data_IF_862342752536
#
_entry.id   IF_862342752536
#
_cell.length_a   1.000
_cell.length_b   1.000
_cell.length_c   1.000
_cell.angle_alpha   90.00
_cell.angle_beta   90.00
_cell.angle_gamma   90.00
#
_symmetry.space_group_name_H-M   'P 1'
#
loop_
_entity.id
_entity.type
_entity.pdbx_description
1 polymer ?
#
# COMPACT_ATOMS: atom_id res chain seq x y z
N UNK A 1 -12.15 23.84 -19.69
CA UNK A 1 -10.09 23.63 -19.35
C UNK A 1 -10.23 22.14 -19.22
N UNK A 2 -8.93 21.50 -19.46
CA UNK A 2 -8.50 20.19 -19.14
C UNK A 2 -8.45 19.87 -17.39
N UNK A 3 -9.12 19.08 -17.09
CA UNK A 3 -8.82 19.14 -15.69
C UNK A 3 -7.74 18.18 -15.70
N UNK A 4 -6.39 18.61 -15.47
CA UNK A 4 -5.48 17.40 -15.26
C UNK A 4 -4.72 16.84 -13.96
N UNK A 5 -5.24 17.62 -12.76
CA UNK A 5 -4.91 17.59 -11.17
C UNK A 5 -5.65 16.91 -10.69
N UNK A 6 -4.88 15.64 -10.28
CA UNK A 6 -5.95 15.14 -9.01
C UNK A 6 -5.44 14.98 -7.56
N UNK A 7 -5.87 14.93 -6.65
CA UNK A 7 -5.29 14.80 -5.72
C UNK A 7 -5.63 13.23 -4.58
N UNK A 8 -4.23 13.29 -4.63
CA UNK A 8 -3.89 11.30 -4.31
C UNK A 8 -3.85 11.31 -2.73
N UNK A 9 -4.50 10.28 -2.18
CA UNK A 9 -4.19 10.48 -0.77
C UNK A 9 -4.00 9.04 -0.57
N UNK A 10 -3.08 8.98 0.51
CA UNK A 10 -3.10 7.39 1.66
C UNK A 10 -3.14 7.80 3.00
N UNK A 11 -4.05 6.84 3.25
CA UNK A 11 -4.49 6.65 4.91
C UNK A 11 -3.88 5.54 5.51
N UNK A 12 -3.10 5.66 5.91
CA UNK A 12 -1.98 5.23 6.79
C UNK A 12 -2.43 4.41 8.18
N UNK A 13 -2.35 3.99 9.15
CA UNK A 13 -2.64 3.73 10.83
C UNK A 13 -2.91 4.36 11.42
N UNK A 14 -1.93 5.63 11.13
CA UNK A 14 -2.38 6.70 12.45
C UNK A 14 -1.96 8.06 11.39
N UNK A 15 -1.74 8.15 10.41
CA UNK A 15 -1.44 9.48 9.69
C UNK A 15 -2.47 9.63 7.95
N UNK A 16 -2.66 10.25 7.97
CA UNK A 16 -2.99 10.90 6.43
C UNK A 16 -2.12 11.38 5.82
N UNK A 17 -2.08 11.49 4.69
CA UNK A 17 -1.09 11.73 3.32
C UNK A 17 -1.81 11.98 2.54
N UNK A 18 -1.62 13.59 1.65
CA UNK A 18 -2.03 13.45 0.70
C UNK A 18 -1.65 14.52 -0.12
N UNK A 19 -1.71 14.54 -1.90
CA UNK A 19 -0.88 15.95 -2.54
C UNK A 19 -1.55 15.73 -3.97
N UNK A 20 -1.32 17.32 -4.44
CA UNK A 20 -1.47 16.92 -6.04
C UNK A 20 -0.77 16.53 -6.65
N UNK A 21 -1.62 16.01 -7.91
CA UNK A 21 -0.90 14.86 -9.06
C UNK A 21 -0.96 15.78 -10.27
N UNK A 22 0.11 15.88 -10.78
CA UNK A 22 -0.14 16.34 -12.36
C UNK A 22 -0.56 14.36 -13.05
N UNK A 23 -1.59 15.02 -13.72
CA UNK A 23 -2.30 13.23 -14.35
C UNK A 23 -1.26 13.13 -15.82
N UNK A 24 -0.72 14.09 -16.24
CA UNK A 24 -0.13 14.20 -17.55
C UNK A 24 1.38 13.72 -17.51
N UNK A 25 1.93 13.90 -15.88
CA UNK A 25 3.44 14.01 -15.97
C UNK A 25 3.75 12.89 -15.06
N UNK A 26 2.58 12.16 -14.30
CA UNK A 26 2.88 11.49 -13.23
C UNK A 26 3.85 12.08 -11.80
N UNK A 27 3.56 13.44 -11.64
CA UNK A 27 4.59 14.19 -11.20
C UNK A 27 3.84 14.12 -10.03
N UNK A 28 4.26 14.39 -8.14
CA UNK A 28 3.82 15.11 -7.22
C UNK A 28 4.17 16.56 -7.25
N UNK A 29 3.24 18.11 -7.14
CA UNK A 29 3.31 18.86 -7.08
C UNK A 29 3.57 18.90 -5.52
N UNK A 30 5.12 19.22 -5.15
CA UNK A 30 5.65 18.97 -3.63
C UNK A 30 5.36 19.54 -3.09
N UNK A 31 5.18 21.31 -3.00
CA UNK A 31 4.70 22.18 -2.22
C UNK A 31 2.99 22.08 -1.55
N UNK A 32 2.23 20.79 -2.24
CA UNK A 32 1.31 20.63 -2.16
C UNK A 32 1.20 19.52 -0.87
N UNK A 33 2.19 18.69 -0.67
CA UNK A 33 2.13 17.78 0.17
C UNK A 33 1.66 17.78 1.86
N UNK A 34 0.76 17.41 2.37
CA UNK A 34 -0.29 17.41 3.09
C UNK A 34 0.03 16.19 4.57
N UNK A 35 0.54 16.65 5.81
CA UNK A 35 0.17 15.17 6.46
C UNK A 35 0.08 15.55 7.62
N UNK A 36 -0.77 14.57 8.37
CA UNK A 36 -1.59 14.66 9.47
C UNK A 36 -1.28 13.62 10.03
N UNK A 37 -1.23 13.51 11.47
CA UNK A 37 -1.41 12.61 12.74
C UNK A 37 -2.90 12.16 12.62
N UNK A 38 -3.36 11.14 12.84
CA UNK A 38 -5.05 10.88 12.90
C UNK A 38 -4.82 9.69 13.89
N UNK A 39 -5.43 10.02 15.41
CA UNK A 39 -5.92 9.05 16.54
C UNK A 39 -6.89 8.26 15.03
N UNK A 40 -6.48 6.89 15.11
CA UNK A 40 -7.70 5.91 14.49
C UNK A 40 -8.90 5.38 15.88
N UNK A 41 -8.66 5.62 16.49
CA UNK A 41 -9.58 5.04 17.59
C UNK A 41 -10.60 6.75 18.42
N UNK A 42 -10.70 7.84 17.57
CA UNK A 42 -11.76 9.02 17.72
C UNK A 42 -12.85 8.37 17.56
N UNK A 43 -13.75 9.26 17.36
CA UNK A 43 -15.01 9.25 16.63
C UNK A 43 -14.57 9.65 15.22
N UNK A 44 -15.78 9.11 14.66
CA UNK A 44 -15.85 8.96 13.00
C UNK A 44 -15.63 10.65 12.52
N UNK A 45 -16.47 11.73 13.02
CA UNK A 45 -15.96 13.16 12.85
C UNK A 45 -15.33 13.57 13.18
N UNK A 46 -14.26 13.42 13.81
CA UNK A 46 -13.28 13.68 14.36
C UNK A 46 -12.01 13.13 13.11
N UNK A 47 -12.19 11.18 13.10
CA UNK A 47 -11.10 11.10 11.58
C UNK A 47 -11.88 11.82 10.74
N UNK A 48 -13.06 11.87 10.36
CA UNK A 48 -13.07 12.50 8.99
C UNK A 48 -12.77 13.71 9.00
N UNK A 49 -12.66 14.75 9.65
CA UNK A 49 -12.73 16.00 9.89
C UNK A 49 -11.26 16.25 10.04
N UNK A 50 -10.14 15.16 10.43
CA UNK A 50 -8.58 15.33 10.12
C UNK A 50 -8.42 15.32 8.87
N UNK A 51 -9.31 13.77 8.13
CA UNK A 51 -8.66 14.01 6.63
C UNK A 51 -9.43 15.15 5.69
N UNK A 52 -10.30 15.50 6.14
CA UNK A 52 -10.76 16.70 5.59
C UNK A 52 -9.77 18.21 5.77
N UNK A 53 -9.24 18.23 6.76
CA UNK A 53 -8.12 19.19 7.05
C UNK A 53 -7.06 18.80 6.84
N UNK A 54 -6.77 17.96 6.71
CA UNK A 54 -5.33 17.90 5.60
C UNK A 54 -5.52 17.99 3.74
N UNK A 55 -7.05 17.32 3.20
CA UNK A 55 -6.95 17.52 1.55
C UNK A 55 -7.34 19.23 1.45
N UNK A 56 -7.90 19.62 2.51
CA UNK A 56 -8.40 21.40 2.27
C UNK A 56 -6.89 21.55 2.15
N UNK A 57 -6.04 21.54 2.86
CA UNK A 57 -4.87 22.63 3.23
C UNK A 57 -3.70 21.85 1.64
N UNK A 58 -3.99 20.91 1.15
CA UNK A 58 -3.46 20.16 -0.25
C UNK A 58 -4.21 21.01 -1.00
N UNK A 59 -5.57 21.25 -1.52
CA UNK A 59 -6.59 21.48 -2.28
C UNK A 59 -6.07 23.08 -2.30
N UNK A 60 -6.09 24.02 -1.37
CA UNK A 60 -5.91 24.86 -0.89
C UNK A 60 -4.46 25.76 -1.97
N UNK A 61 -3.77 24.94 -2.10
CA UNK A 61 -2.35 25.48 -3.35
C UNK A 61 -2.51 24.74 -4.47
N UNK A 62 -3.42 24.92 -5.03
CA UNK A 62 -3.86 24.62 -6.35
C UNK A 62 -5.19 24.88 -7.07
N UNK A 63 -5.53 25.81 -8.05
CA UNK A 63 -6.72 26.20 -8.66
C UNK A 63 -7.73 25.34 -8.60
N UNK A 64 -9.08 24.71 -8.09
CA UNK A 64 -10.03 23.84 -7.83
C UNK A 64 -10.78 24.07 -8.87
N UNK A 65 -10.77 24.77 -10.30
CA UNK A 65 -11.05 24.38 -11.36
C UNK A 65 -10.14 23.38 -12.37
N UNK A 66 -8.93 23.56 -11.67
CA UNK A 66 -8.13 21.98 -12.04
C UNK A 66 -8.06 21.01 -12.01
N UNK A 67 -8.79 20.68 -10.79
CA UNK A 67 -8.78 20.06 -10.03
C UNK A 67 -9.89 18.67 -10.43
N UNK A 68 -9.48 17.73 -11.14
CA UNK A 68 -10.19 16.19 -11.34
C UNK A 68 -10.89 15.75 -10.20
N UNK A 69 -10.84 15.33 -9.03
CA UNK A 69 -11.16 14.83 -8.07
C UNK A 69 -10.10 14.32 -7.55
N UNK A 70 -10.56 13.55 -6.16
CA UNK A 70 -9.56 12.91 -4.76
C UNK A 70 -9.85 11.23 -4.84
N UNK A 71 -8.30 10.82 -5.10
CA UNK A 71 -8.20 9.62 -5.41
C UNK A 71 -7.95 9.41 -3.58
N UNK A 72 -8.33 8.11 -3.15
CA UNK A 72 -7.81 7.38 -2.00
C UNK A 72 -6.97 5.96 -1.75
N UNK A 73 -6.03 5.94 -1.69
CA UNK A 73 -5.66 4.55 -0.86
C UNK A 73 -6.15 4.33 0.26
N UNK A 74 -7.11 3.29 0.70
CA UNK A 74 -7.62 3.26 2.13
C UNK A 74 -7.72 1.46 2.37
N UNK A 75 -7.48 1.83 3.47
CA UNK A 75 -7.34 0.40 4.00
C UNK A 75 -8.38 -0.44 3.85
N UNK A 76 -8.54 -1.93 4.05
CA UNK A 76 -9.81 -3.01 4.24
C UNK A 76 -10.02 -3.39 5.43
N UNK A 77 -11.08 -3.95 5.57
CA UNK A 77 -12.28 -4.29 4.61
C UNK A 77 -12.82 -2.93 4.42
N UNK A 78 -13.56 -2.39 2.89
CA UNK A 78 -13.65 -1.48 2.35
C UNK A 78 -14.80 -1.75 0.80
N UNK A 79 -15.87 -1.01 1.14
CA UNK A 79 -16.84 -0.90 -0.25
C UNK A 79 -16.12 0.20 -1.35
N UNK A 80 -15.14 -0.10 -2.20
CA UNK A 80 -14.04 0.90 -2.73
C UNK A 80 -15.38 1.11 -3.55
N UNK A 81 -16.47 1.10 -4.23
CA UNK A 81 -17.10 1.29 -5.16
C UNK A 81 -18.35 2.45 -4.65
N UNK A 82 -18.82 2.13 -3.23
CA UNK A 82 -19.54 2.93 -2.82
C UNK A 82 -18.99 3.88 -1.83
N UNK A 83 -17.64 3.77 -1.49
CA UNK A 83 -16.88 4.72 -0.34
C UNK A 83 -17.23 4.05 0.46
N UNK A 84 -17.91 3.46 1.39
CA UNK A 84 -18.09 2.43 2.81
C UNK A 84 -17.06 2.09 3.44
N UNK A 85 -17.12 2.45 4.65
CA UNK A 85 -15.97 1.65 5.33
C UNK A 85 -16.71 0.32 6.17
N UNK A 86 -16.36 -0.77 6.17
CA UNK A 86 -16.47 -1.78 6.39
C UNK A 86 -15.52 -2.68 8.09
N UNK A 87 -14.56 -1.72 8.05
CA UNK A 87 -13.19 -1.73 9.00
C UNK A 87 -13.42 -2.08 10.32
N UNK A 88 -13.54 -3.50 10.73
CA UNK A 88 -13.56 -4.41 12.35
C UNK A 88 -12.88 -5.34 12.44
N UNK A 89 -12.52 -5.39 13.59
CA UNK A 89 -11.80 -6.31 14.31
C UNK A 89 -9.94 -5.62 13.72
N UNK A 90 -9.47 -4.79 13.22
CA UNK A 90 -8.19 -4.53 12.97
C UNK A 90 -7.64 -3.65 14.16
N UNK A 91 -8.15 -3.02 15.10
CA UNK A 91 -7.59 -2.32 15.94
C UNK A 91 -7.67 -0.87 15.59
N UNK A 92 -8.04 -0.39 14.32
CA UNK A 92 -7.88 1.10 13.94
C UNK A 92 -8.90 0.77 13.06
N UNK A 93 -9.56 2.31 12.89
CA UNK A 93 -10.77 3.14 12.24
C UNK A 93 -11.99 2.37 12.54
N UNK A 94 -12.10 1.61 13.41
CA UNK A 94 -13.53 0.55 13.91
C UNK A 94 -14.91 1.59 13.84
N UNK A 95 -14.77 3.37 14.18
CA UNK A 95 -15.84 3.90 14.17
C UNK A 95 -15.67 4.25 12.81
N UNK A 96 -15.32 3.89 12.29
CA UNK A 96 -16.07 4.02 10.41
C UNK A 96 -16.51 3.02 10.16
N UNK A 97 -16.96 1.91 11.05
CA UNK A 97 -18.08 0.88 10.27
C UNK A 97 -19.09 1.29 9.60
N UNK A 98 -19.61 1.30 8.65
CA UNK A 98 -20.76 1.80 8.05
C UNK A 98 -20.68 3.37 7.99
N UNK A 99 -19.70 3.87 7.86
CA UNK A 99 -19.58 5.17 7.28
C UNK A 99 -19.81 5.56 6.13
N UNK A 100 -20.29 6.16 5.01
CA UNK A 100 -19.85 6.43 3.95
C UNK A 100 -19.11 7.76 3.72
N UNK A 101 -17.56 7.56 3.32
CA UNK A 101 -16.63 8.13 3.66
C UNK A 101 -16.84 9.23 2.25
N UNK A 102 -17.89 8.70 1.08
CA UNK A 102 -17.31 10.23 -0.08
C UNK A 102 -18.38 11.12 0.59
N UNK A 103 -19.58 10.74 1.16
CA UNK A 103 -20.51 12.00 1.48
C UNK A 103 -19.86 12.84 2.81
N UNK A 104 -19.55 11.89 3.80
CA UNK A 104 -18.54 12.41 4.71
C UNK A 104 -17.57 13.73 4.21
N UNK A 105 -16.58 13.11 3.55
CA UNK A 105 -15.43 13.93 2.60
C UNK A 105 -16.35 15.12 2.24
N UNK A 106 -17.17 14.89 0.75
CA UNK A 106 -17.58 15.58 0.77
C UNK A 106 -18.58 16.80 1.17
N UNK A 107 -18.93 16.15 2.21
CA UNK A 107 -19.22 17.64 3.33
C UNK A 107 -19.07 18.35 4.23
N UNK A 108 -18.02 17.89 4.51
CA UNK A 108 -16.82 18.24 5.26
C UNK A 108 -16.02 19.15 4.51
N UNK A 109 -16.15 19.54 3.29
CA UNK A 109 -14.90 20.10 2.42
C UNK A 109 -16.04 20.66 1.59
N UNK A 110 -17.13 20.86 1.42
CA UNK A 110 -18.17 21.55 0.94
C UNK A 110 -17.65 21.65 -0.61
N UNK A 111 -18.00 20.45 -1.10
CA UNK A 111 -17.74 19.78 -2.72
C UNK A 111 -19.03 20.07 -3.39
N UNK A 112 -18.98 20.33 -4.71
CA UNK A 112 -20.42 19.97 -5.39
C UNK A 112 -20.57 18.87 -5.85
N UNK A 113 -21.95 18.57 -5.88
CA UNK A 113 -22.31 17.26 -6.71
C UNK A 113 -21.68 17.06 -7.77
N UNK A 114 -21.17 16.09 -8.01
CA UNK A 114 -20.55 15.26 -8.65
C UNK A 114 -19.19 15.51 -8.75
N UNK A 115 -18.26 15.86 -7.83
CA UNK A 115 -17.08 15.81 -7.78
C UNK A 115 -16.56 14.53 -7.48
N UNK A 116 -15.36 14.07 -8.22
CA UNK A 116 -14.86 12.35 -8.36
C UNK A 116 -14.20 12.21 -6.91
N UNK A 117 -14.81 11.10 -6.29
CA UNK A 117 -13.68 10.79 -5.49
C UNK A 117 -14.28 9.18 -5.38
N UNK A 118 -12.65 8.88 -5.51
CA UNK A 118 -12.46 7.38 -5.83
C UNK A 118 -11.83 6.68 -4.85
N UNK A 119 -11.69 5.83 -4.23
CA UNK A 119 -11.25 4.84 -3.50
C UNK A 119 -10.76 3.18 -4.00
N UNK A 120 -9.25 2.89 -3.62
CA UNK A 120 -8.79 1.83 -4.11
C UNK A 120 -8.05 0.98 -2.57
N UNK A 121 -7.92 -0.05 -2.53
CA UNK A 121 -7.16 -0.87 -1.72
C UNK A 121 -5.68 0.05 -1.24
N UNK A 122 -5.06 0.03 0.23
CA UNK A 122 -3.91 0.59 0.13
C UNK A 122 -2.46 -0.19 -0.81
N UNK A 123 -2.61 -1.45 -0.54
CA UNK A 123 -1.78 -2.06 -1.30
C UNK A 123 -1.28 -2.24 -2.98
N UNK A 124 -2.85 -2.10 -3.31
CA UNK A 124 -3.18 -1.95 -4.56
C UNK A 124 -2.76 -0.50 -5.47
N UNK A 125 -3.37 0.60 -4.63
CA UNK A 125 -2.72 2.40 -4.93
C UNK A 125 -1.14 1.92 -4.86
N UNK A 126 -0.55 1.35 -3.88
CA UNK A 126 0.90 1.42 -3.90
C UNK A 126 1.69 1.04 -5.49
N UNK A 127 0.63 -0.71 -5.66
CA UNK A 127 1.31 -1.22 -6.76
C UNK A 127 0.88 -0.65 -8.15
N UNK A 128 0.17 -0.04 -7.98
CA UNK A 128 -0.59 0.97 -9.74
C UNK A 128 0.59 2.29 -9.31
N UNK A 129 1.02 2.78 -8.28
CA UNK A 129 1.56 4.02 -8.44
C UNK A 129 3.30 3.37 -9.25
N UNK A 130 3.45 2.27 -8.29
CA UNK A 130 4.65 1.66 -8.73
C UNK A 130 4.79 1.60 -10.31
N UNK A 131 3.86 0.77 -10.64
CA UNK A 131 3.45 0.57 -12.52
C UNK A 131 3.44 1.65 -13.60
N UNK A 132 3.04 2.62 -13.05
CA UNK A 132 2.40 4.05 -13.69
C UNK A 132 3.73 4.92 -13.34
N UNK A 133 4.44 5.12 -12.25
CA UNK A 133 5.39 6.23 -12.21
C UNK A 133 6.94 5.74 -11.53
N UNK A 134 6.96 3.98 -11.35
CA UNK A 134 7.80 3.72 -10.14
C UNK A 134 9.13 2.63 -10.91
N UNK A 135 9.29 1.97 -10.22
CA UNK A 135 10.36 0.69 -10.49
C UNK A 135 10.03 -0.41 -11.25
N UNK A 136 8.51 -0.34 -11.47
CA UNK A 136 7.59 -1.57 -12.54
C UNK A 136 6.85 -0.85 -13.98
N UNK A 137 6.78 0.54 -14.35
CA UNK A 137 6.90 1.62 -15.03
C UNK A 137 6.78 0.54 -16.63
N UNK A 138 8.21 -0.25 -16.48
CA UNK A 138 8.53 -0.57 -18.04
C UNK A 138 8.16 -2.27 -17.79
N UNK A 139 7.68 -2.42 -17.04
CA UNK A 139 7.03 -3.86 -16.80
C UNK A 139 5.73 -4.06 -17.29
N UNK A 140 5.43 -5.14 -18.14
CA UNK A 140 4.28 -5.78 -18.34
C UNK A 140 3.01 -6.39 -17.12
N UNK A 141 3.58 -6.81 -15.95
CA UNK A 141 3.85 -7.73 -15.18
C UNK A 141 4.18 -7.89 -13.74
N UNK A 142 3.94 -7.29 -12.40
CA UNK A 142 4.78 -7.08 -11.60
C UNK A 142 3.88 -7.44 -10.82
N UNK A 143 4.66 -8.44 -9.72
CA UNK A 143 3.83 -7.93 -8.22
C UNK A 143 4.97 -6.62 -7.51
N UNK A 144 3.89 -6.24 -6.61
CA UNK A 144 4.34 -5.27 -5.75
C UNK A 144 3.87 -5.91 -4.39
N UNK A 145 4.99 -5.80 -3.39
CA UNK A 145 4.50 -5.92 -1.82
C UNK A 145 5.21 -4.70 -0.95
N UNK A 146 4.11 -5.16 0.30
CA UNK A 146 4.76 -3.89 1.03
C UNK A 146 4.97 -4.78 2.29
N UNK A 147 6.62 -4.29 3.13
CA UNK A 147 6.80 -5.26 4.44
C UNK A 147 7.03 -3.77 5.36
N UNK A 148 5.47 -3.83 6.00
CA UNK A 148 5.33 -2.97 6.91
C UNK A 148 4.52 -3.09 7.87
N UNK A 149 3.75 -2.58 8.38
CA UNK A 149 3.03 -2.75 9.40
C UNK A 149 1.80 -4.04 9.54
N UNK A 150 1.54 -4.14 8.68
CA UNK A 150 1.05 -5.93 7.75
C UNK A 150 1.77 -5.83 6.47
N UNK A 151 1.78 -7.07 5.80
CA UNK A 151 2.11 -7.56 4.68
C UNK A 151 0.91 -6.98 3.19
N UNK A 152 1.21 -6.29 2.96
CA UNK A 152 0.26 -6.22 1.38
C UNK A 152 0.81 -6.56 0.22
N UNK A 153 0.34 -6.50 -0.72
CA UNK A 153 0.47 -7.09 -1.84
C UNK A 153 -0.65 -7.04 -2.54
N UNK A 154 -0.08 -6.35 -4.40
CA UNK A 154 -1.06 -6.32 -5.52
C UNK A 154 -0.15 -7.64 -6.58
N UNK A 155 -0.88 -8.19 -7.71
CA UNK A 155 -0.65 -8.25 -8.90
C UNK A 155 -1.31 -7.66 -9.79
N UNK A 156 0.24 -6.93 -10.43
CA UNK A 156 -0.24 -6.47 -11.96
C UNK A 156 0.20 -6.81 -13.12
N UNK A 157 -1.00 -6.29 -14.08
CA UNK A 157 -1.19 -6.60 -15.48
C UNK A 157 -1.16 -5.29 -16.04
N UNK A 158 -0.27 -4.68 -17.15
CA UNK A 158 -0.73 -3.39 -17.84
C UNK A 158 -1.06 -2.40 -17.08
N UNK A 159 -0.51 -2.24 -15.84
CA UNK A 159 -1.26 -1.46 -14.76
C UNK A 159 -2.66 -1.51 -14.51
N UNK A 160 -2.73 -2.90 -14.52
CA UNK A 160 -4.49 -3.09 -13.88
C UNK A 160 -4.40 -4.04 -12.68
N UNK A 161 -4.74 -4.06 -11.42
CA UNK A 161 -4.60 -4.74 -10.98
C UNK A 161 -5.28 -6.11 -10.75
N UNK A 162 -4.77 -7.38 -10.81
CA UNK A 162 -5.85 -8.69 -10.81
C UNK A 162 -5.63 -9.16 -9.67
N UNK A 163 -6.76 -9.40 -9.48
CA UNK A 163 -7.72 -9.29 -8.26
C UNK A 163 -8.53 -11.06 -8.42
N UNK A 164 -8.51 -11.69 -9.38
CA UNK A 164 -9.25 -12.56 -10.05
C UNK A 164 -8.65 -13.87 -10.99
N UNK A 165 -8.67 -15.05 -10.73
CA UNK A 165 -8.21 -15.75 -11.94
C UNK A 165 -7.34 -16.81 -11.70
N UNK A 166 -6.60 -17.74 -12.70
CA UNK A 166 -6.18 -18.97 -12.35
C UNK A 166 -4.51 -18.60 -11.97
N UNK A 167 -4.13 -17.47 -12.02
CA UNK A 167 -2.49 -16.73 -12.09
C UNK A 167 -2.69 -16.50 -10.98
N UNK A 168 -3.67 -15.61 -9.96
CA UNK A 168 -3.38 -15.10 -8.55
C UNK A 168 -4.49 -15.72 -7.25
N UNK A 169 -4.11 -15.53 -5.97
CA UNK A 169 -4.82 -16.00 -4.78
C UNK A 169 -5.93 -15.10 -5.37
N UNK A 170 -7.46 -15.67 -4.80
CA UNK A 170 -8.30 -15.07 -4.08
C UNK A 170 -8.32 -13.44 -3.54
N UNK A 171 -8.97 -12.42 -4.26
CA UNK A 171 -8.87 -11.21 -3.87
C UNK A 171 -7.20 -10.45 -4.60
N UNK A 172 -6.59 -11.60 -5.03
CA UNK A 172 -5.60 -10.68 -5.88
C UNK A 172 -4.56 -10.25 -4.59
N UNK A 173 -4.11 -11.00 -3.30
CA UNK A 173 -2.96 -10.87 -2.13
C UNK A 173 -3.05 -12.23 -1.85
N UNK A 174 -1.57 -11.81 -0.77
CA UNK A 174 -1.21 -13.16 -0.36
C UNK A 174 -1.05 -13.20 1.27
N UNK A 175 -1.82 -11.83 1.82
CA UNK A 175 -1.16 -11.55 3.03
C UNK A 175 -1.99 -12.99 4.14
N UNK A 176 -3.09 -13.25 3.71
CA UNK A 176 -3.75 -13.66 4.56
C UNK A 176 -3.82 -15.57 4.32
N UNK A 177 -2.69 -15.87 2.95
CA UNK A 177 -2.59 -17.28 2.66
C UNK A 177 -1.44 -18.07 3.75
N UNK A 178 -2.05 -19.36 4.00
CA UNK A 178 -1.40 -20.23 5.32
C UNK A 178 0.08 -19.96 4.62
N UNK A 179 0.69 -20.20 5.91
CA UNK A 179 2.31 -20.33 5.77
C UNK A 179 2.85 -20.61 7.40
N UNK A 180 3.60 -22.05 6.89
CA UNK A 180 4.17 -23.09 8.29
C UNK A 180 2.63 -22.81 9.39
N UNK A 181 3.01 -22.43 10.50
CA UNK A 181 1.61 -22.24 11.69
C UNK A 181 0.92 -21.34 11.79
N UNK A 182 0.58 -20.69 10.54
CA UNK A 182 0.37 -19.34 10.62
C UNK A 182 -0.27 -18.78 9.36
N UNK A 183 -0.21 -17.85 8.90
CA UNK A 183 -0.81 -17.00 7.71
C UNK A 183 0.57 -15.71 7.44
N UNK A 184 0.68 -15.57 6.14
CA UNK A 184 1.98 -14.88 5.28
C UNK A 184 2.19 -13.52 6.47
N UNK A 185 1.20 -13.15 6.70
CA UNK A 185 0.88 -11.83 7.95
C UNK A 185 1.93 -12.41 8.98
N UNK A 186 1.60 -13.05 9.56
CA UNK A 186 2.10 -13.71 10.82
C UNK A 186 4.28 -13.50 10.23
N UNK A 187 4.36 -13.75 9.09
CA UNK A 187 6.00 -13.99 9.32
C UNK A 187 6.70 -12.67 8.39
N UNK A 188 5.52 -11.94 7.56
CA UNK A 188 6.29 -10.79 6.32
C UNK A 188 5.90 -9.42 6.90
N UNK A 189 5.72 -9.09 8.35
CA UNK A 189 5.01 -7.80 8.85
C UNK A 189 5.83 -7.76 10.12
N UNK A 190 6.07 -5.96 10.50
CA UNK A 190 6.67 -5.76 11.65
C UNK A 190 6.27 -6.11 13.07
N UNK A 191 4.71 -6.46 12.89
CA UNK A 191 4.29 -7.25 13.75
C UNK A 191 5.11 -8.60 14.21
N UNK A 192 4.80 -9.94 13.14
CA UNK A 192 5.50 -10.96 13.21
C UNK A 192 6.63 -11.15 13.24
N UNK A 193 7.91 -9.90 12.75
CA UNK A 193 9.14 -9.98 13.28
C UNK A 193 9.44 -9.50 14.41
N UNK A 194 9.00 -8.90 15.31
CA UNK A 194 9.08 -8.28 16.39
C UNK A 194 8.57 -9.66 17.44
N UNK A 195 6.98 -10.38 17.30
CA UNK A 195 7.09 -11.45 17.84
C UNK A 195 8.18 -12.88 17.91
N UNK A 196 8.61 -12.71 17.01
CA UNK A 196 9.50 -13.76 16.80
C UNK A 196 11.03 -13.56 17.50
N UNK A 197 11.11 -12.60 17.34
CA UNK A 197 12.33 -11.52 17.98
C UNK A 197 12.06 -11.78 19.62
N UNK A 198 10.82 -11.69 20.54
CA UNK A 198 10.33 -11.51 21.54
C UNK A 198 9.83 -13.37 22.16
N UNK A 199 9.74 -14.06 20.88
CA UNK A 199 10.35 -15.72 21.19
C UNK A 199 11.17 -16.37 21.84
N UNK A 200 12.15 -15.77 20.89
CA UNK A 200 13.76 -15.97 21.00
C UNK A 200 14.54 -15.66 21.98
N UNK A 201 14.24 -14.42 22.67
CA UNK A 201 15.08 -13.88 23.56
C UNK A 201 14.25 -13.39 24.47
N UNK A 202 12.88 -13.29 24.61
CA UNK A 202 12.02 -12.77 25.54
C UNK A 202 11.94 -11.12 25.64
N UNK A 203 12.68 -10.32 24.66
CA UNK A 203 12.86 -9.20 24.70
C UNK A 203 11.58 -8.25 24.07
N UNK A 204 10.85 -7.22 24.16
CA UNK A 204 10.43 -6.38 23.43
C UNK A 204 10.95 -5.17 22.74
N UNK A 205 10.91 -5.03 21.61
CA UNK A 205 11.03 -3.64 21.07
C UNK A 205 10.08 -3.09 20.32
N UNK A 206 10.31 -1.82 20.22
CA UNK A 206 9.46 -0.47 19.75
C UNK A 206 8.99 -0.86 17.80
N UNK A 207 9.85 -1.58 17.24
CA UNK A 207 9.70 -1.56 15.88
C UNK A 207 11.32 -1.93 15.36
N UNK A 208 11.07 -2.33 14.08
CA UNK A 208 12.40 -3.01 13.11
C UNK A 208 13.41 -1.77 12.88
N UNK A 209 12.97 -0.90 12.68
CA UNK A 209 14.25 0.20 12.58
C UNK A 209 15.39 -0.24 14.31
N UNK A 210 14.64 -0.21 15.14
CA UNK A 210 15.75 -0.84 15.86
C UNK A 210 16.32 -2.10 16.13
N UNK A 211 15.33 -3.40 15.73
CA UNK A 211 15.77 -4.83 15.52
C UNK A 211 17.01 -4.36 14.52
N UNK A 212 16.97 -3.91 13.22
CA UNK A 212 17.89 -3.65 12.65
C UNK A 212 18.86 -3.41 12.93
N UNK A 213 18.71 -2.02 13.71
CA UNK A 213 20.62 -1.46 14.50
C UNK A 213 21.22 -2.40 15.20
N UNK A 214 20.90 -3.73 15.45
CA UNK A 214 21.25 -4.54 16.46
C UNK A 214 21.74 -5.66 15.48
N UNK A 215 21.55 -5.79 14.39
CA UNK A 215 22.19 -7.03 13.48
C UNK A 215 23.59 -7.56 13.30
N UNK A 216 24.28 -6.23 13.59
CA UNK A 216 25.71 -5.94 13.34
C UNK A 216 26.30 -6.86 14.49
N UNK A 217 25.30 -6.81 15.94
CA UNK A 217 26.15 -7.22 17.10
C UNK A 217 25.69 -8.33 18.00
N UNK A 218 24.26 -8.28 17.43
CA UNK A 218 23.69 -9.77 17.94
C UNK A 218 23.01 -10.41 16.68
N UNK A 219 23.77 -11.32 17.15
CA UNK A 219 23.36 -13.08 16.08
C UNK A 219 22.32 -13.69 16.21
N UNK A 220 21.47 -13.17 16.92
CA UNK A 220 20.16 -13.63 17.19
C UNK A 220 19.06 -12.72 15.68
N UNK A 221 19.47 -11.10 16.09
CA UNK A 221 19.01 -10.78 15.26
C UNK A 221 19.04 -11.03 14.06
N UNK A 222 20.58 -11.06 13.48
CA UNK A 222 21.29 -10.91 12.38
C UNK A 222 20.72 -12.83 11.32
N UNK A 223 20.19 -13.60 12.45
CA UNK A 223 19.90 -14.66 12.30
C UNK A 223 18.48 -14.81 11.62
N UNK A 224 17.88 -14.08 12.51
CA UNK A 224 16.51 -13.46 12.35
C UNK A 224 16.03 -13.09 10.99
N UNK A 225 16.99 -12.01 10.85
CA UNK A 225 16.70 -11.52 8.86
C UNK A 225 17.09 -12.21 7.99
N UNK A 226 18.23 -13.34 8.07
CA UNK A 226 18.86 -14.53 7.33
C UNK A 226 17.31 -15.18 7.11
N UNK A 227 16.84 -15.73 8.38
CA UNK A 227 15.35 -16.55 8.18
C UNK A 227 14.14 -15.82 7.57
N UNK A 228 14.22 -14.52 7.30
CA UNK A 228 12.88 -13.53 7.07
C UNK A 228 13.65 -13.76 5.59
N UNK A 229 14.84 -13.56 5.20
CA UNK A 229 14.73 -13.65 3.54
C UNK A 229 14.82 -14.94 2.58
N UNK A 230 14.58 -15.93 3.63
CA UNK A 230 14.77 -16.89 3.25
C UNK A 230 13.40 -17.60 3.02
N UNK A 231 12.68 -17.38 4.23
CA UNK A 231 11.45 -17.32 3.82
C UNK A 231 10.34 -16.67 3.07
N UNK A 232 10.33 -15.58 3.13
CA UNK A 232 10.44 -14.93 1.99
C UNK A 232 10.05 -15.52 0.70
N UNK A 233 11.61 -16.20 0.23
CA UNK A 233 11.77 -16.31 -1.08
C UNK A 233 11.10 -17.35 -1.64
N UNK A 234 11.02 -18.49 -0.30
CA UNK A 234 9.90 -19.79 -0.68
C UNK A 234 8.87 -19.21 -0.66
N UNK A 235 7.99 -18.29 -0.21
CA UNK A 235 6.93 -18.01 0.12
C UNK A 235 6.27 -17.28 -0.97
N UNK A 236 7.19 -16.42 -1.95
CA UNK A 236 7.26 -16.14 -2.77
C UNK A 236 6.93 -16.14 -4.51
N UNK A 237 7.99 -17.16 -4.21
CA UNK A 237 8.53 -17.94 -5.51
C UNK A 237 7.60 -18.89 -6.25
N UNK A 238 6.69 -19.65 -5.70
CA UNK A 238 5.72 -20.09 -6.10
C UNK A 238 4.73 -18.98 -7.12
N UNK A 239 4.05 -17.53 -6.67
CA UNK A 239 3.25 -16.81 -6.90
C UNK A 239 4.17 -16.06 -7.39
N UNK A 240 5.44 -15.86 -7.92
CA UNK A 240 5.86 -15.29 -8.77
C UNK A 240 6.02 -15.60 -10.36
N UNK A 241 6.20 -17.25 -10.25
CA UNK A 241 6.51 -18.46 -11.38
C UNK A 241 5.03 -18.34 -12.18
N UNK A 242 3.59 -18.43 -11.17
CA UNK A 242 2.03 -18.67 -11.96
C UNK A 242 2.24 -17.35 -12.13
N UNK A 243 2.46 -16.18 -11.66
CA UNK A 243 1.86 -14.83 -12.20
C UNK A 243 2.84 -14.71 -13.30
N UNK A 244 3.97 -15.23 -13.98
CA UNK A 244 5.14 -14.91 -15.00
C UNK A 244 5.30 -13.67 -14.49
N UNK A 245 6.20 -12.87 -13.14
CA UNK A 245 6.22 -12.30 -12.84
C UNK A 245 7.26 -11.64 -13.49
N UNK A 246 7.54 -10.24 -13.94
CA UNK A 246 8.46 -9.66 -15.03
C UNK A 246 9.63 -9.02 -13.91
N UNK A 247 9.32 -8.28 -12.59
CA UNK A 247 9.84 -7.96 -11.81
C UNK A 247 8.90 -7.55 -10.49
N UNK A 248 9.45 -8.06 -9.07
CA UNK A 248 9.01 -7.46 -7.51
C UNK A 248 9.53 -6.69 -7.14
N UNK A 249 8.11 -5.59 -6.69
CA UNK A 249 9.06 -4.50 -6.22
C UNK A 249 8.30 -4.96 -4.93
N UNK A 250 9.88 -4.10 -3.48
CA UNK A 250 9.61 -4.50 -2.07
C UNK A 250 9.33 -3.19 -1.73
N UNK A 251 8.44 -2.70 -1.18
CA UNK A 251 8.49 -1.36 -0.63
C UNK A 251 7.61 -1.88 1.81
N UNK A 252 7.52 -0.65 1.48
CA UNK A 252 7.10 -0.48 3.56
C UNK A 252 8.35 -0.42 4.29
N UNK A 253 8.00 -0.03 5.59
CA UNK A 253 9.33 0.03 6.44
C UNK A 253 10.44 -0.86 6.66
N UNK A 254 9.74 -2.47 6.51
CA UNK A 254 11.03 -3.68 6.11
C UNK A 254 12.09 -3.35 5.54
N UNK A 255 11.64 -2.89 4.33
CA UNK A 255 12.67 -2.63 3.09
C UNK A 255 13.73 -1.79 2.92
N UNK A 256 13.65 -0.88 4.12
CA UNK A 256 14.50 -0.30 4.73
C UNK A 256 16.55 -1.26 5.26
N UNK A 257 15.75 -2.13 5.95
CA UNK A 257 16.96 -3.34 6.01
C UNK A 257 17.09 -3.99 5.01
N UNK A 258 16.84 -4.15 3.81
CA UNK A 258 17.09 -4.98 3.11
C UNK A 258 18.30 -5.57 2.44
N UNK A 259 19.52 -4.49 2.59
CA UNK A 259 21.02 -5.33 3.11
C UNK A 259 20.57 -6.47 4.45
N UNK A 260 20.18 -6.44 5.01
CA UNK A 260 20.52 -7.64 6.05
C UNK A 260 19.64 -8.84 5.69
N UNK A 261 18.92 -8.79 4.82
CA UNK A 261 17.96 -10.07 4.51
C UNK A 261 17.81 -10.36 2.83
N UNK A 262 18.34 -9.35 1.59
CA UNK A 262 17.89 -9.60 0.40
C UNK A 262 18.82 -10.32 -0.17
N UNK A 263 20.20 -10.67 0.52
CA UNK A 263 21.36 -11.84 -0.39
C UNK A 263 20.46 -12.67 -0.20
N UNK A 264 20.18 -12.90 0.82
CA UNK A 264 19.63 -14.40 1.32
C UNK A 264 18.01 -14.79 0.63
N UNK A 265 17.81 -14.08 0.26
CA UNK A 265 16.15 -13.59 -0.57
C UNK A 265 16.40 -13.90 -1.71
N UNK A 266 17.12 -13.56 -2.80
CA UNK A 266 17.25 -13.81 -4.05
C UNK A 266 17.72 -14.58 -4.30
N UNK A 267 19.32 -14.98 -3.38
CA UNK A 267 19.53 -16.73 -3.42
C UNK A 267 18.68 -17.59 -3.24
N UNK A 268 17.56 -17.39 -2.38
CA UNK A 268 16.31 -18.58 -2.40
C UNK A 268 15.62 -18.54 -3.77
N UNK A 269 15.40 -17.06 -4.10
CA UNK A 269 14.81 -17.22 -5.17
C UNK A 269 15.12 -17.67 -6.46
N UNK A 270 16.26 -17.97 -6.85
CA UNK A 270 17.35 -18.06 -7.51
C UNK A 270 16.62 -19.93 -7.70
N UNK A 271 17.42 -20.53 -6.41
CA UNK A 271 16.86 -22.04 -5.75
C UNK A 271 15.76 -22.15 -6.30
N UNK A 272 14.71 -21.21 -5.95
CA UNK A 272 13.59 -22.20 -6.27
C UNK A 272 13.06 -21.58 -7.89
N UNK A 273 14.08 -21.52 -8.97
CA UNK A 273 13.92 -21.52 -10.09
C UNK A 273 13.25 -20.14 -10.45
N UNK A 274 12.62 -19.09 -9.94
CA UNK A 274 12.56 -18.04 -9.94
C UNK A 274 13.27 -16.90 -10.44
N UNK A 275 13.46 -16.23 -11.70
CA UNK A 275 14.44 -15.21 -12.16
C UNK A 275 13.67 -13.53 -12.28
N UNK A 276 12.37 -13.00 -11.63
CA UNK A 276 12.11 -11.91 -12.10
C UNK A 276 13.01 -11.03 -11.49
N UNK A 277 13.24 -9.96 -11.74
CA UNK A 277 14.00 -8.51 -11.67
C UNK A 277 13.06 -8.21 -10.13
N UNK A 278 14.15 -7.81 -9.11
CA UNK A 278 13.63 -7.46 -7.77
C UNK A 278 14.18 -6.27 -7.79
N UNK A 279 13.24 -5.28 -7.17
CA UNK A 279 13.56 -3.57 -7.27
C UNK A 279 12.76 -3.52 -5.77
N UNK A 280 14.14 -2.40 -4.71
CA UNK A 280 13.35 -1.77 -4.03
C UNK A 280 12.73 -0.61 -4.17
N UNK A 281 11.32 -0.44 -3.77
CA UNK A 281 10.54 1.18 -3.86
C UNK A 281 11.33 2.60 -3.95
N UNK A 282 11.78 3.39 -5.00
CA UNK A 282 12.47 4.43 -5.09
C UNK A 282 11.48 5.38 -4.39
N UNK A 283 10.08 5.47 -4.78
CA UNK A 283 8.92 6.15 -4.61
C UNK A 283 8.43 6.29 -3.17
N UNK A 284 8.45 4.79 -2.65
CA UNK A 284 7.87 4.72 -1.14
C UNK A 284 6.71 5.17 -0.71
N UNK A 285 6.59 5.59 0.26
CA UNK A 285 5.07 6.39 0.68
C UNK A 285 4.02 7.35 -0.46
N UNK A 286 5.14 7.84 -1.31
CA UNK A 286 4.97 8.38 -2.58
C UNK A 286 4.10 7.58 -3.38
N UNK A 287 4.20 6.28 -3.75
CA UNK A 287 3.43 5.08 -4.30
C UNK A 287 2.41 5.20 -4.15
N UNK A 288 1.99 5.30 -3.27
CA UNK A 288 0.33 5.38 -2.67
C UNK A 288 -0.74 6.49 -3.28
N UNK A 289 -0.09 7.46 -3.12
CA UNK A 289 -0.41 8.83 -3.52
C UNK A 289 -0.21 8.88 -5.35
N UNK A 290 0.35 8.25 -6.11
CA UNK A 290 0.94 8.42 -7.09
C UNK A 290 -0.34 7.27 -7.48
N UNK A 291 -0.54 6.51 -6.99
CA UNK A 291 -1.85 4.73 -7.29
C UNK A 291 -3.03 5.62 -7.26
N UNK A 292 -3.30 6.35 -5.99
CA UNK A 292 -5.08 6.65 -5.54
C UNK A 292 -4.69 7.98 -6.54
N UNK A 293 -4.07 8.91 -6.75
CA UNK A 293 -4.44 9.79 -8.00
C UNK A 293 -4.65 9.34 -9.69
N UNK A 294 -4.16 8.06 -9.75
CA UNK A 294 -4.05 7.67 -11.21
C UNK A 294 -5.79 7.15 -10.98
N UNK A 295 -6.20 6.70 -10.84
CA UNK A 295 -7.87 6.60 -10.65
C UNK A 295 -8.89 7.69 -11.13
N UNK A 296 -8.44 8.73 -11.08
CA UNK A 296 -8.71 9.93 -11.62
C UNK A 296 -8.58 9.96 -13.11
N UNK A 297 -7.33 9.07 -13.79
CA UNK A 297 -7.46 9.11 -15.09
C UNK A 297 -8.57 7.86 -15.65
N UNK A 298 -9.38 8.96 -16.65
CA UNK A 298 -10.61 7.56 -17.18
C UNK A 298 -10.54 6.49 -17.74
N UNK A 299 -9.65 6.36 -18.63
CA UNK A 299 -9.44 5.37 -19.46
C UNK A 299 -8.58 4.21 -17.88
N UNK A 300 -7.47 4.26 -17.30
CA UNK A 300 -7.39 3.56 -16.10
C UNK A 300 -8.92 3.43 -15.06
N UNK A 301 -9.74 4.44 -14.90
CA UNK A 301 -10.61 4.15 -14.21
C UNK A 301 -11.70 2.96 -14.83
N UNK A 302 -12.05 3.07 -16.21
CA UNK A 302 -13.20 2.06 -17.03
C UNK A 302 -12.50 1.04 -16.71
N UNK A 303 -11.13 0.59 -16.80
CA UNK A 303 -10.52 -0.30 -16.91
C UNK A 303 -10.35 -1.45 -15.20
N UNK A 304 -10.32 -0.66 -13.95
CA UNK A 304 -10.25 -1.05 -12.83
C UNK A 304 -11.24 -1.33 -12.20
N UNK A 305 -12.71 -0.63 -12.48
CA UNK A 305 -14.10 -0.84 -11.72
C UNK A 305 -14.31 -2.15 -11.39
N UNK A 306 -14.25 -2.92 -12.36
CA UNK A 306 -14.35 -4.79 -12.47
C UNK A 306 -13.46 -5.31 -11.19
N UNK A 307 -12.70 -5.06 -10.78
CA UNK A 307 -11.75 -5.55 -9.61
C UNK A 307 -11.97 -4.68 -8.44
N UNK A 308 -12.55 -3.23 -8.25
CA UNK A 308 -12.72 -2.75 -6.88
C UNK A 308 -13.94 -3.82 -6.25
N UNK A 309 -14.56 -4.31 -6.38
CA UNK A 309 -15.46 -4.97 -5.33
C UNK A 309 -14.86 -6.40 -4.85
N UNK A 310 -13.80 -6.85 -5.42
CA UNK A 310 -13.15 -7.82 -5.24
C UNK A 310 -11.67 -7.45 -4.28
N UNK A 311 -11.51 -5.88 -3.78
CA UNK A 311 -10.07 -6.25 -3.39
C UNK A 311 -10.13 -5.79 -1.52
#
# INVERSE_FOLDING_TARGET
MNKNIAIGTDIGGSHISCAAIDLVSGKIIRDTLTEKSVDNQAQSSEIIGTWAQALSASLAKVPLENVKGIGFAMPGPFDYVKGISYIRGVAKYENLYGVNVTDAIADNLGLHDGFLIRFMNDASAFAVGEAWAGSASKFNRSLSITFGTGFGSAFISNRIPIVDGPEVPKLGCIYHLPYKDGIADDYFSTRGLLSRYKKLTGKELNGVKELASMAETDKVVADLFTDFGDNAGIFLAPWLKVFKAEILVIGGNISHAYNLFGDVFERRLKKENCFCEVAISKLKEDAALLGSAYMLDDDFWKSVQHALPLM
#
